data_IF_130947510446
#
_entry.id   IF_130947510446
#
_cell.length_a   1.000
_cell.length_b   1.000
_cell.length_c   1.000
_cell.angle_alpha   90.00
_cell.angle_beta   90.00
_cell.angle_gamma   90.00
#
_symmetry.space_group_name_H-M   'P 1'
#
loop_
_entity.id
_entity.type
_entity.pdbx_description
1 polymer ?
#
# COMPACT_ATOMS: atom_id res chain seq x y z
N UNK A 1 29.70 -37.63 1.40
CA UNK A 1 29.21 -37.67 0.17
C UNK A 1 29.56 -36.00 -0.13
N UNK A 2 29.05 -35.08 0.48
CA UNK A 2 29.57 -33.96 -0.65
C UNK A 2 31.09 -33.50 -0.69
N UNK A 3 32.13 -34.07 0.15
CA UNK A 3 33.33 -33.67 -0.24
C UNK A 3 33.70 -34.35 -0.97
N UNK A 4 33.37 -35.58 -1.64
CA UNK A 4 33.74 -36.26 -2.82
C UNK A 4 32.90 -36.23 -4.03
N UNK A 5 31.92 -35.96 -3.99
CA UNK A 5 31.15 -35.45 -5.45
C UNK A 5 31.85 -34.17 -6.26
N UNK A 6 32.40 -34.49 -7.69
CA UNK A 6 32.55 -33.37 -8.31
C UNK A 6 31.19 -32.49 -8.65
N UNK A 7 30.45 -32.69 -8.85
CA UNK A 7 28.85 -31.88 -9.41
C UNK A 7 27.78 -32.34 -8.04
N UNK A 8 27.35 -30.83 -7.87
CA UNK A 8 26.44 -31.28 -6.79
C UNK A 8 24.89 -30.45 -7.84
N UNK A 9 24.13 -30.78 -8.00
CA UNK A 9 22.63 -30.91 -8.49
C UNK A 9 21.77 -30.64 -7.64
N UNK A 10 21.14 -29.11 -7.64
CA UNK A 10 20.31 -28.58 -6.73
C UNK A 10 19.06 -28.15 -7.18
N UNK A 11 18.05 -28.45 -7.57
CA UNK A 11 16.63 -28.42 -8.46
C UNK A 11 15.86 -28.29 -7.54
N UNK A 12 15.23 -27.19 -6.38
CA UNK A 12 13.76 -27.25 -5.59
C UNK A 12 13.43 -26.16 -6.71
N UNK A 13 11.85 -26.67 -7.00
CA UNK A 13 11.21 -25.69 -7.06
C UNK A 13 10.92 -24.39 -6.48
N UNK A 14 10.97 -24.44 -5.12
CA UNK A 14 10.76 -23.42 -4.71
C UNK A 14 11.32 -24.10 -3.17
N UNK A 15 12.35 -23.00 -2.74
CA UNK A 15 13.59 -23.53 -1.26
C UNK A 15 13.65 -21.96 -0.75
N UNK A 16 13.43 -21.98 0.54
CA UNK A 16 13.41 -20.23 1.23
C UNK A 16 14.90 -20.22 1.24
N UNK A 17 15.92 -20.56 1.54
CA UNK A 17 16.93 -21.17 1.56
C UNK A 17 17.90 -22.19 1.35
N UNK A 18 17.93 -23.23 1.41
CA UNK A 18 18.70 -24.12 0.80
C UNK A 18 19.88 -24.21 1.39
N UNK A 19 20.30 -25.82 2.32
CA UNK A 19 21.32 -25.68 3.33
C UNK A 19 21.75 -26.66 2.46
N UNK A 20 21.86 -27.30 1.47
CA UNK A 20 22.68 -28.52 1.09
C UNK A 20 23.37 -27.41 -0.28
N UNK A 21 22.98 -27.04 -1.01
CA UNK A 21 24.09 -25.92 -1.25
C UNK A 21 25.17 -25.46 -0.76
N UNK A 22 24.56 -24.36 0.20
CA UNK A 22 25.69 -24.39 1.44
C UNK A 22 26.52 -25.16 1.66
N UNK A 23 26.39 -26.14 2.29
CA UNK A 23 27.17 -27.38 2.84
C UNK A 23 28.23 -28.18 1.82
N UNK A 24 27.49 -27.89 1.10
CA UNK A 24 28.27 -28.70 -0.58
C UNK A 24 29.73 -27.56 -0.56
N UNK A 25 29.36 -26.08 -1.05
CA UNK A 25 30.35 -25.14 -1.01
C UNK A 25 31.57 -25.22 0.36
N UNK A 26 30.68 -25.44 0.83
CA UNK A 26 31.56 -25.39 2.50
C UNK A 26 32.36 -26.62 2.57
N UNK A 27 31.93 -27.84 2.39
CA UNK A 27 33.18 -28.83 2.59
C UNK A 27 33.83 -28.85 1.17
N UNK A 28 33.97 -28.16 0.06
CA UNK A 28 35.23 -28.07 -0.84
C UNK A 28 36.23 -27.48 -0.98
N UNK A 29 36.74 -27.13 0.80
CA UNK A 29 37.70 -26.46 0.99
C UNK A 29 38.96 -26.78 0.63
N UNK A 30 39.63 -27.59 0.07
CA UNK A 30 40.66 -28.68 -1.16
C UNK A 30 40.47 -28.91 -2.09
N UNK A 31 39.10 -29.42 -2.44
CA UNK A 31 39.00 -30.21 -3.67
C UNK A 31 38.36 -29.31 -4.83
N UNK A 32 38.05 -29.66 -6.05
CA UNK A 32 37.45 -28.80 -7.04
C UNK A 32 36.11 -29.34 -6.81
N UNK A 33 34.82 -28.56 -7.54
CA UNK A 33 33.58 -29.18 -7.72
C UNK A 33 32.83 -28.48 -8.25
N UNK A 34 31.88 -28.29 -8.48
CA UNK A 34 30.85 -27.37 -9.41
C UNK A 34 29.39 -27.59 -8.59
N UNK A 35 28.58 -26.21 -8.71
CA UNK A 35 27.74 -26.33 -8.12
C UNK A 35 26.97 -25.91 -9.13
N UNK A 36 25.50 -26.70 -8.91
CA UNK A 36 24.73 -26.32 -10.37
C UNK A 36 23.29 -26.15 -9.32
N UNK A 37 22.66 -24.54 -9.29
CA UNK A 37 21.41 -24.84 -8.41
C UNK A 37 20.37 -23.89 -8.81
N UNK A 38 19.48 -24.08 -8.73
CA UNK A 38 18.04 -23.10 -8.79
C UNK A 38 18.42 -21.97 -8.59
N UNK A 39 17.55 -21.15 -9.58
CA UNK A 39 17.47 -20.01 -9.38
C UNK A 39 16.17 -19.79 -8.66
N UNK A 40 15.01 -20.61 -8.29
CA UNK A 40 14.51 -20.45 -7.11
C UNK A 40 14.78 -21.14 -5.22
N UNK A 41 15.92 -21.59 -5.94
CA UNK A 41 16.71 -21.54 -4.01
C UNK A 41 16.89 -20.14 -3.56
N UNK A 42 16.32 -19.93 -2.46
CA UNK A 42 17.22 -18.40 -1.81
C UNK A 42 19.10 -18.77 -1.56
N UNK A 43 19.34 -19.49 -1.13
CA UNK A 43 20.79 -19.84 -1.34
C UNK A 43 21.38 -18.98 -2.97
N UNK A 44 20.50 -18.96 -4.36
CA UNK A 44 21.09 -18.68 -5.36
C UNK A 44 21.52 -17.00 -5.70
N UNK A 45 20.86 -16.44 -4.22
CA UNK A 45 21.31 -15.10 -4.50
C UNK A 45 22.96 -14.83 -3.47
N UNK A 46 22.94 -15.75 -2.89
CA UNK A 46 24.16 -15.78 -1.91
C UNK A 46 25.30 -16.15 -3.06
N UNK A 47 25.14 -17.51 -3.47
CA UNK A 47 26.22 -18.65 -4.40
C UNK A 47 25.67 -18.16 -5.70
N UNK A 48 25.92 -16.70 -6.15
CA UNK A 48 25.66 -16.65 -7.64
C UNK A 48 27.09 -17.02 -8.83
N UNK A 49 27.87 -17.49 -8.11
CA UNK A 49 29.13 -18.24 -8.80
C UNK A 49 28.50 -19.77 -9.14
N UNK A 50 27.47 -20.44 -9.12
CA UNK A 50 26.94 -21.14 -9.04
C UNK A 50 26.58 -21.15 -10.59
N UNK A 51 26.34 -22.51 -10.97
CA UNK A 51 25.65 -22.66 -12.24
C UNK A 51 24.14 -22.29 -12.60
N UNK A 52 23.69 -20.80 -12.23
CA UNK A 52 22.42 -21.33 -12.03
C UNK A 52 21.16 -21.55 -12.90
N UNK A 53 20.24 -21.94 -12.80
CA UNK A 53 19.48 -23.20 -13.78
C UNK A 53 17.86 -22.63 -13.31
N UNK A 54 17.04 -22.59 -14.45
CA UNK A 54 15.56 -22.66 -14.12
C UNK A 54 15.08 -24.54 -13.78
N UNK A 55 14.93 -25.25 -12.88
CA UNK A 55 14.56 -26.39 -12.23
C UNK A 55 13.09 -26.84 -13.86
N UNK A 56 12.55 -26.15 -14.10
CA UNK A 56 11.44 -26.82 -15.22
C UNK A 56 11.90 -26.13 -16.56
N UNK A 57 13.56 -26.16 -17.02
CA UNK A 57 14.00 -26.46 -18.10
C UNK A 57 14.86 -27.41 -18.32
N UNK A 58 14.41 -28.31 -18.87
CA UNK A 58 15.53 -29.51 -18.82
C UNK A 58 16.38 -29.68 -19.78
N UNK A 59 16.64 -28.27 -20.87
CA UNK A 59 17.45 -28.16 -21.38
C UNK A 59 18.70 -26.97 -20.87
N UNK A 60 18.37 -26.47 -20.61
CA UNK A 60 19.12 -25.87 -19.43
C UNK A 60 19.68 -26.31 -18.62
N UNK A 61 19.40 -27.49 -18.13
CA UNK A 61 19.50 -28.32 -16.86
C UNK A 61 20.41 -29.30 -17.36
N UNK A 62 20.51 -29.69 -18.86
CA UNK A 62 21.51 -30.94 -19.45
C UNK A 62 22.73 -29.69 -19.73
N UNK A 63 22.52 -28.71 -20.31
CA UNK A 63 23.85 -27.43 -21.18
C UNK A 63 24.35 -27.57 -19.65
N UNK A 64 23.86 -27.44 -18.47
CA UNK A 64 24.67 -26.35 -17.08
C UNK A 64 25.64 -28.27 -16.53
N UNK A 65 24.86 -29.03 -16.59
CA UNK A 65 25.84 -30.97 -16.58
C UNK A 65 26.74 -31.01 -17.37
N UNK A 66 26.40 -30.48 -18.94
CA UNK A 66 27.40 -30.66 -19.72
C UNK A 66 28.80 -30.01 -19.45
N UNK A 67 28.77 -28.53 -19.15
CA UNK A 67 29.34 -27.47 -19.05
C UNK A 67 30.01 -27.66 -17.39
N UNK A 68 29.32 -28.45 -16.24
CA UNK A 68 30.16 -28.89 -15.37
C UNK A 68 31.00 -29.93 -15.62
N UNK A 69 30.60 -31.15 -16.56
CA UNK A 69 31.77 -31.89 -16.73
C UNK A 69 32.90 -31.16 -17.68
N UNK A 70 32.72 -30.37 -18.36
CA UNK A 70 33.92 -29.63 -19.18
C UNK A 70 34.55 -28.63 -18.80
N UNK A 71 34.38 -28.41 -17.18
CA UNK A 71 34.69 -26.97 -16.40
C UNK A 71 36.43 -27.21 -15.72
N UNK A 72 37.30 -26.52 -16.09
CA UNK A 72 38.85 -26.72 -16.00
C UNK A 72 38.66 -26.76 -14.35
N UNK A 73 40.07 -27.19 -13.88
CA UNK A 73 39.74 -26.98 -12.73
C UNK A 73 39.61 -25.72 -11.82
N UNK A 74 40.74 -25.00 -12.60
CA UNK A 74 41.02 -23.67 -12.34
C UNK A 74 39.36 -22.89 -12.33
N UNK A 75 38.82 -22.93 -13.26
CA UNK A 75 37.80 -22.04 -13.11
C UNK A 75 36.42 -23.05 -11.92
N UNK A 76 36.77 -23.94 -11.63
CA UNK A 76 35.79 -24.92 -10.72
C UNK A 76 36.49 -24.45 -9.25
N UNK A 77 37.31 -24.34 -9.13
CA UNK A 77 38.25 -23.46 -7.48
C UNK A 77 38.31 -21.99 -7.65
N UNK A 78 37.99 -21.26 -8.50
CA UNK A 78 37.83 -19.72 -8.57
C UNK A 78 35.86 -19.61 -7.81
N UNK A 79 35.45 -20.29 -8.99
CA UNK A 79 33.81 -20.19 -8.44
C UNK A 79 33.94 -20.58 -6.79
N UNK A 80 34.58 -21.73 -6.24
CA UNK A 80 34.21 -21.84 -5.14
C UNK A 80 34.72 -21.14 -4.08
N UNK A 81 35.86 -20.20 -4.53
CA UNK A 81 36.51 -19.79 -3.34
C UNK A 81 35.80 -18.69 -3.39
N UNK A 82 34.96 -17.90 -4.05
CA UNK A 82 34.16 -16.61 -3.97
C UNK A 82 33.09 -17.17 -3.01
N UNK A 83 32.23 -17.88 -3.51
CA UNK A 83 31.54 -18.54 -2.56
C UNK A 83 31.47 -19.15 -1.52
N UNK A 84 32.83 -19.52 -1.27
CA UNK A 84 33.08 -19.97 0.55
C UNK A 84 33.43 -18.80 0.83
N UNK A 85 33.91 -17.57 0.39
CA UNK A 85 34.54 -16.20 0.66
C UNK A 85 32.73 -15.84 0.97
N UNK A 86 31.75 -15.65 0.62
CA UNK A 86 30.44 -15.61 1.27
C UNK A 86 29.95 -15.85 1.83
N UNK A 87 30.14 -17.13 2.00
CA UNK A 87 29.27 -18.06 3.27
C UNK A 87 30.60 -17.90 4.82
N UNK A 88 31.67 -17.49 4.66
CA UNK A 88 32.73 -17.37 5.76
C UNK A 88 31.89 -16.33 6.27
N UNK A 89 31.22 -14.92 5.54
CA UNK A 89 31.07 -13.79 6.38
C UNK A 89 29.79 -13.93 6.87
N UNK A 90 28.59 -14.83 6.10
CA UNK A 90 27.37 -15.03 6.19
C UNK A 90 27.16 -16.22 7.66
N UNK A 91 27.51 -16.05 8.80
CA UNK A 91 27.40 -17.25 9.28
C UNK A 91 26.02 -16.91 10.47
N UNK A 92 25.84 -18.40 10.78
CA UNK A 92 24.33 -18.45 11.76
C UNK A 92 24.67 -17.27 12.49
N UNK A 93 25.68 -16.95 13.27
CA UNK A 93 25.63 -15.87 14.11
C UNK A 93 25.25 -14.83 13.49
N UNK A 94 26.43 -13.87 12.50
CA UNK A 94 25.61 -12.91 12.11
C UNK A 94 23.98 -13.49 11.90
N UNK A 95 23.61 -14.16 10.56
CA UNK A 95 22.26 -14.10 10.23
C UNK A 95 21.36 -14.00 11.78
N UNK A 96 21.35 -14.44 13.06
CA UNK A 96 21.17 -14.41 14.21
C UNK A 96 21.20 -12.97 14.69
N UNK A 97 22.43 -12.57 14.65
CA UNK A 97 22.29 -10.74 15.31
C UNK A 97 21.58 -9.39 14.24
N UNK A 98 21.70 -10.29 13.11
CA UNK A 98 20.97 -9.10 11.97
C UNK A 98 19.45 -9.52 12.33
N UNK A 99 18.97 -10.50 12.17
CA UNK A 99 17.58 -10.82 12.91
C UNK A 99 17.11 -10.09 13.75
N UNK A 100 17.68 -10.70 15.22
CA UNK A 100 17.88 -9.54 16.06
C UNK A 100 17.57 -8.29 16.53
N UNK A 101 18.42 -7.62 15.84
CA UNK A 101 18.67 -6.01 15.07
C UNK A 101 17.33 -6.02 14.82
N UNK A 102 16.84 -6.28 13.38
CA UNK A 102 15.60 -6.33 12.57
C UNK A 102 14.17 -6.09 13.39
N UNK A 103 14.34 -7.00 14.18
CA UNK A 103 13.13 -7.48 15.33
C UNK A 103 12.90 -6.58 15.99
N UNK A 104 14.59 -6.09 16.76
CA UNK A 104 14.01 -4.91 18.01
C UNK A 104 13.78 -3.81 17.12
N UNK A 105 14.18 -3.30 16.26
CA UNK A 105 13.63 -1.90 15.56
C UNK A 105 12.46 -2.02 15.23
N UNK A 106 11.89 -3.24 14.41
CA UNK A 106 10.58 -3.30 14.20
C UNK A 106 9.26 -3.59 15.48
N UNK A 107 10.05 -3.88 16.58
CA UNK A 107 8.88 -4.25 18.32
C UNK A 107 9.13 -2.59 18.74
N UNK A 108 10.09 -2.03 18.38
CA UNK A 108 10.39 -0.40 19.10
C UNK A 108 9.60 0.28 17.73
N UNK A 109 9.57 0.10 16.74
CA UNK A 109 8.82 0.97 15.65
C UNK A 109 6.88 1.03 16.32
N UNK A 110 6.91 -0.75 16.19
CA UNK A 110 5.43 -0.75 16.47
C UNK A 110 5.21 0.02 17.94
N UNK A 111 5.75 -0.26 18.98
CA UNK A 111 5.36 0.29 19.84
C UNK A 111 4.97 1.69 20.00
N UNK A 112 5.88 2.75 19.19
CA UNK A 112 5.99 3.83 18.69
C UNK A 112 4.65 4.63 17.90
N UNK A 113 4.27 3.26 17.23
CA UNK A 113 3.24 3.43 16.05
C UNK A 113 1.68 3.33 17.08
N UNK A 114 1.65 2.35 18.23
CA UNK A 114 0.92 2.12 18.97
C UNK A 114 0.30 2.97 20.07
N UNK A 115 1.35 3.43 20.45
CA UNK A 115 0.96 5.23 21.37
C UNK A 115 0.42 6.90 19.92
N UNK A 116 -0.01 6.24 18.54
CA UNK A 116 -0.98 7.15 18.21
C UNK A 116 -1.93 7.07 18.51
N UNK A 117 -2.46 5.73 18.70
CA UNK A 117 -3.96 5.11 18.95
C UNK A 117 -4.56 6.63 19.66
N UNK A 118 -5.84 7.11 18.82
CA UNK A 118 -6.37 8.16 19.59
C UNK A 118 -7.11 7.89 20.66
N UNK A 119 -6.54 8.14 22.14
CA UNK A 119 -7.52 8.46 23.46
C UNK A 119 -8.59 9.20 23.47
N UNK A 120 -9.18 8.79 24.87
CA UNK A 120 -10.77 9.73 24.85
C UNK A 120 -9.88 11.38 25.63
N UNK A 121 -8.50 11.17 25.98
CA UNK A 121 -7.83 12.60 26.26
C UNK A 121 -7.60 13.59 24.96
N UNK A 122 -6.92 12.42 24.06
CA UNK A 122 -6.84 13.23 22.72
C UNK A 122 -8.11 13.63 22.23
N UNK A 123 -9.28 12.75 22.45
CA UNK A 123 -10.18 13.51 21.34
C UNK A 123 -11.48 14.88 22.26
N UNK A 124 -10.83 14.98 23.48
CA UNK A 124 -11.19 15.72 23.86
C UNK A 124 -10.87 17.12 24.08
N UNK A 125 -9.06 16.96 24.15
CA UNK A 125 -8.40 17.93 23.70
C UNK A 125 -8.36 18.79 22.28
N UNK A 126 -8.51 17.65 21.59
CA UNK A 126 -8.71 17.82 19.66
C UNK A 126 -10.65 18.65 19.99
N UNK A 127 -11.19 18.21 20.43
CA UNK A 127 -12.46 18.90 20.85
C UNK A 127 -12.50 20.32 21.24
N UNK A 128 -11.75 20.87 22.44
CA UNK A 128 -11.57 21.53 22.86
C UNK A 128 -10.66 22.73 21.97
N UNK A 129 -9.67 22.44 21.17
CA UNK A 129 -9.16 23.04 19.94
C UNK A 129 -10.14 23.48 18.74
N UNK A 130 -10.70 22.46 18.58
CA UNK A 130 -12.01 22.65 17.48
C UNK A 130 -13.19 23.78 18.10
N UNK A 131 -13.51 23.65 19.30
CA UNK A 131 -14.32 24.62 19.66
C UNK A 131 -14.14 26.34 19.81
N UNK A 132 -12.67 26.38 20.22
CA UNK A 132 -11.91 27.85 19.91
C UNK A 132 -11.81 28.11 18.66
N UNK A 133 -11.20 27.64 17.70
CA UNK A 133 -10.82 28.27 16.82
C UNK A 133 -12.78 28.76 15.94
N UNK A 134 -11.60 29.52 15.62
CA UNK A 134 -12.58 30.87 14.52
C UNK A 134 -12.55 30.25 13.14
N UNK A 135 -11.85 29.79 12.59
CA UNK A 135 -11.67 29.36 11.52
C UNK A 135 -11.06 27.98 10.84
N UNK A 136 -12.02 27.35 10.69
CA UNK A 136 -11.91 25.40 10.72
C UNK A 136 -11.08 25.00 9.20
N UNK A 137 -10.56 24.44 9.13
CA UNK A 137 -10.54 23.42 7.59
C UNK A 137 -10.65 21.59 8.22
N UNK A 138 -11.56 21.59 7.52
CA UNK A 138 -11.68 19.81 7.60
C UNK A 138 -11.51 19.42 6.13
N UNK A 139 -10.54 18.41 6.28
CA UNK A 139 -10.15 17.76 4.79
C UNK A 139 -10.14 15.79 5.42
N UNK A 140 -11.57 15.84 4.20
CA UNK A 140 -11.65 14.32 4.60
C UNK A 140 -11.67 13.57 3.66
N UNK A 141 -11.05 12.27 3.70
CA UNK A 141 -10.88 11.47 2.35
C UNK A 141 -12.17 10.57 2.66
N UNK A 142 -12.72 9.83 1.53
CA UNK A 142 -13.90 9.01 1.09
C UNK A 142 -14.08 7.77 1.02
N UNK A 143 -13.17 7.21 0.66
CA UNK A 143 -13.46 5.64 0.60
C UNK A 143 -12.31 4.92 1.33
N UNK A 144 -12.89 4.01 2.35
CA UNK A 144 -11.97 3.22 3.47
C UNK A 144 -11.71 4.57 4.69
N UNK A 145 -12.31 5.74 4.60
CA UNK A 145 -12.09 6.64 5.56
C UNK A 145 -14.01 7.26 5.86
N UNK A 146 -14.87 8.00 5.26
CA UNK A 146 -15.57 8.04 5.53
C UNK A 146 -16.88 6.99 4.73
N UNK A 147 -16.07 5.84 4.60
CA UNK A 147 -17.38 5.08 3.94
C UNK A 147 -16.23 3.89 3.51
N UNK A 148 -17.02 2.58 3.74
CA UNK A 148 -15.93 1.43 4.11
C UNK A 148 -15.86 1.16 2.47
N UNK A 149 -14.88 0.56 1.90
CA UNK A 149 -14.76 0.05 0.30
C UNK A 149 -15.44 -1.15 0.54
N UNK A 150 -16.25 -0.92 -0.95
CA UNK A 150 -16.93 -1.79 -1.27
C UNK A 150 -16.21 -2.78 -2.62
N UNK A 151 -17.04 -3.63 -3.04
CA UNK A 151 -16.72 -4.67 -4.22
C UNK A 151 -16.65 -3.27 -5.46
N UNK A 152 -17.85 -2.89 -5.70
CA UNK A 152 -18.25 -2.39 -6.92
C UNK A 152 -17.94 -0.38 -6.12
N UNK A 153 -16.83 0.58 -6.99
CA UNK A 153 -16.97 1.37 -6.79
C UNK A 153 -18.65 2.26 -6.38
N UNK A 154 -19.51 2.06 -7.48
CA UNK A 154 -20.42 2.84 -7.22
C UNK A 154 -21.83 2.30 -6.36
N UNK A 155 -21.37 1.62 -5.13
CA UNK A 155 -21.78 0.98 -4.32
C UNK A 155 -21.30 1.61 -2.89
N UNK A 156 -20.63 2.47 -2.60
CA UNK A 156 -20.14 3.31 -1.40
C UNK A 156 -20.65 4.41 -1.62
N UNK A 157 -22.03 4.28 -1.85
CA UNK A 157 -22.91 5.53 -1.57
C UNK A 157 -22.65 6.36 -0.31
N UNK A 158 -23.11 7.54 -0.18
CA UNK A 158 -23.03 8.43 1.02
C UNK A 158 -23.96 7.57 2.14
N UNK A 159 -24.49 6.97 3.38
CA UNK A 159 -25.39 6.42 4.19
C UNK A 159 -26.04 8.07 4.39
N UNK A 160 -27.44 8.06 4.69
CA UNK A 160 -28.02 9.21 5.19
C UNK A 160 -27.28 9.59 6.68
N UNK A 161 -26.51 8.62 7.72
CA UNK A 161 -26.04 9.14 8.64
C UNK A 161 -24.89 10.00 8.09
N UNK A 162 -24.29 9.46 7.29
CA UNK A 162 -22.59 10.33 6.62
C UNK A 162 -23.58 12.04 6.30
N UNK A 163 -24.54 11.71 5.83
CA UNK A 163 -25.15 13.06 4.90
C UNK A 163 -25.51 14.11 6.06
N UNK A 164 -26.15 13.33 7.14
CA UNK A 164 -26.43 14.37 8.20
C UNK A 164 -25.81 15.11 9.12
N UNK A 165 -24.42 13.81 8.98
CA UNK A 165 -23.02 14.38 9.85
C UNK A 165 -22.22 15.85 9.23
N UNK A 166 -22.42 15.51 7.46
CA UNK A 166 -21.58 16.79 7.09
C UNK A 166 -22.77 17.66 6.66
N UNK A 167 -23.78 17.49 6.51
CA UNK A 167 -24.65 18.99 6.79
C UNK A 167 -24.43 19.51 8.01
N UNK A 168 -24.61 18.98 8.96
CA UNK A 168 -23.88 19.61 10.39
C UNK A 168 -22.23 20.42 10.55
N UNK A 169 -21.80 19.66 9.68
CA UNK A 169 -20.01 20.62 9.79
C UNK A 169 -20.61 21.48 9.37
N UNK A 170 -21.06 21.54 7.95
CA UNK A 170 -21.11 22.78 6.85
C UNK A 170 -21.88 23.90 7.37
N UNK A 171 -23.37 23.51 8.06
CA UNK A 171 -24.12 24.59 9.13
C UNK A 171 -23.38 25.42 9.72
N UNK A 172 -22.08 25.42 10.69
CA UNK A 172 -21.54 25.60 11.28
C UNK A 172 -20.56 26.99 10.37
N UNK A 173 -20.65 28.12 10.26
CA UNK A 173 -19.76 29.33 8.81
C UNK A 173 -18.14 29.31 9.58
N UNK A 174 -18.16 28.99 10.24
CA UNK A 174 -16.40 28.57 10.66
C UNK A 174 -15.70 27.68 10.17
N UNK A 175 -16.22 26.27 9.95
CA UNK A 175 -16.28 25.18 9.27
C UNK A 175 -15.80 25.31 7.48
N UNK A 176 -14.63 25.20 6.94
CA UNK A 176 -14.96 24.96 5.71
C UNK A 176 -14.19 23.11 5.46
N UNK A 177 -15.29 22.33 4.81
CA UNK A 177 -15.24 21.07 4.81
C UNK A 177 -15.05 20.80 3.39
N UNK A 178 -13.92 20.18 2.93
CA UNK A 178 -13.45 19.81 2.19
C UNK A 178 -13.47 17.88 1.91
N UNK A 179 -14.01 17.28 0.76
CA UNK A 179 -14.03 15.96 0.51
C UNK A 179 -12.49 15.84 -0.54
N UNK A 180 -11.57 15.16 0.14
CA UNK A 180 -10.43 15.13 -1.18
C UNK A 180 -10.10 13.80 -1.26
N UNK A 181 -10.65 13.16 -2.74
CA UNK A 181 -10.88 11.84 -3.17
C UNK A 181 -10.13 11.89 -4.56
N UNK A 182 -10.10 10.10 -4.92
CA UNK A 182 -9.38 9.68 -5.74
C UNK A 182 -10.89 9.52 -6.80
N UNK A 183 -12.32 9.82 -6.22
CA UNK A 183 -13.06 9.80 -7.17
C UNK A 183 -13.33 10.73 -8.23
N UNK A 184 -13.95 10.07 -9.36
CA UNK A 184 -14.44 11.45 -10.43
C UNK A 184 -15.41 12.47 -9.66
N UNK A 185 -15.40 13.58 -10.23
CA UNK A 185 -15.81 14.68 -9.92
C UNK A 185 -17.24 14.40 -10.15
N UNK A 186 -18.15 14.30 -10.78
CA UNK A 186 -19.51 13.81 -11.66
C UNK A 186 -19.97 12.59 -10.15
N UNK A 187 -19.77 11.51 -10.07
CA UNK A 187 -19.76 10.63 -8.95
C UNK A 187 -20.36 11.69 -7.75
N UNK A 188 -18.79 12.25 -7.58
CA UNK A 188 -19.17 13.16 -6.08
C UNK A 188 -20.23 14.13 -6.05
N UNK A 189 -20.23 15.08 -6.96
CA UNK A 189 -21.46 15.94 -7.97
C UNK A 189 -23.04 15.12 -7.53
N UNK A 190 -23.06 13.87 -7.79
CA UNK A 190 -24.17 12.99 -7.94
C UNK A 190 -24.22 12.87 -6.29
N UNK A 191 -23.28 12.09 -5.57
CA UNK A 191 -23.85 11.90 -4.37
C UNK A 191 -23.89 13.28 -3.57
N UNK A 192 -23.02 14.45 -2.72
CA UNK A 192 -22.91 15.17 -1.94
C UNK A 192 -22.76 16.65 -2.60
N UNK A 193 -22.77 16.71 -3.72
CA UNK A 193 -23.15 18.09 -4.76
C UNK A 193 -24.45 19.15 -4.24
N UNK A 194 -25.42 18.36 -3.84
CA UNK A 194 -26.70 19.32 -2.91
C UNK A 194 -25.92 19.93 -1.48
N UNK A 195 -24.86 19.58 -0.82
CA UNK A 195 -24.38 20.23 0.23
C UNK A 195 -23.26 21.09 0.47
N UNK A 196 -23.23 22.39 0.87
CA UNK A 196 -22.11 23.51 0.81
C UNK A 196 -20.54 22.69 1.03
N UNK A 197 -20.13 21.77 0.56
CA UNK A 197 -18.93 21.12 0.66
C UNK A 197 -17.96 21.46 -0.68
N UNK A 198 -16.52 21.73 -0.46
CA UNK A 198 -15.57 22.03 -1.13
C UNK A 198 -15.01 20.34 -1.79
N UNK A 199 -14.91 20.17 -2.68
CA UNK A 199 -14.22 19.37 -3.50
C UNK A 199 -12.93 19.16 -3.81
N UNK A 200 -12.14 18.14 -3.86
CA UNK A 200 -11.02 17.67 -4.87
C UNK A 200 -11.03 16.30 -5.18
N UNK A 201 -11.70 16.69 -6.50
CA UNK A 201 -11.90 15.15 -6.99
C UNK A 201 -10.53 14.77 -8.04
N UNK A 202 -10.13 13.27 -8.50
CA UNK A 202 -9.37 12.83 -8.88
C UNK A 202 -8.18 13.36 -8.21
N UNK A 203 -7.59 12.71 -7.19
CA UNK A 203 -6.68 13.65 -6.43
C UNK A 203 -6.33 14.99 -6.60
N UNK A 204 -7.09 16.10 -6.54
CA UNK A 204 -6.84 17.32 -7.01
C UNK A 204 -6.73 17.66 -8.20
N UNK A 205 -7.29 16.89 -9.22
CA UNK A 205 -6.89 17.18 -10.71
C UNK A 205 -8.74 18.24 -10.74
N UNK A 206 -9.61 17.94 -10.61
CA UNK A 206 -10.76 19.12 -10.25
C UNK A 206 -11.14 19.28 -8.73
N UNK A 207 -11.39 20.53 -9.19
CA UNK A 207 -11.84 20.94 -7.75
C UNK A 207 -12.97 22.05 -7.46
N UNK A 208 -14.36 21.78 -6.46
CA UNK A 208 -15.20 22.72 -6.51
C UNK A 208 -15.12 23.81 -5.15
N UNK A 209 -15.30 24.92 -5.49
CA UNK A 209 -15.49 26.03 -4.70
C UNK A 209 -16.75 26.94 -5.28
N UNK A 210 -17.18 27.54 -3.69
CA UNK A 210 -18.21 28.27 -4.48
C UNK A 210 -19.22 27.53 -5.00
N UNK A 211 -19.39 26.26 -5.22
CA UNK A 211 -20.55 25.79 -6.26
C UNK A 211 -19.94 25.27 -7.98
N UNK A 212 -18.64 26.40 -8.12
CA UNK A 212 -18.52 25.54 -9.22
C UNK A 212 -17.48 24.99 -9.84
N UNK A 213 -17.43 23.85 -10.50
CA UNK A 213 -15.93 23.02 -11.02
C UNK A 213 -15.22 23.58 -11.54
N UNK A 214 -13.82 23.57 -11.13
CA UNK A 214 -12.58 24.19 -12.03
C UNK A 214 -11.81 22.71 -12.17
N UNK A 215 -11.35 22.60 -13.18
CA UNK A 215 -9.84 21.89 -13.94
C UNK A 215 -8.78 22.67 -13.70
N UNK A 216 -7.65 21.52 -13.12
CA UNK A 216 -6.44 22.13 -12.36
C UNK A 216 -5.46 21.56 -13.29
N UNK A 217 -5.66 20.58 -14.51
CA UNK A 217 -5.21 19.85 -15.11
C UNK A 217 -5.26 20.75 -16.72
N UNK A 218 -4.82 19.78 -18.04
CA UNK A 218 -4.89 20.72 -18.99
C UNK A 218 -5.11 19.41 -19.90
N UNK A 219 -5.93 19.55 -20.88
CA UNK A 219 -6.49 18.77 -21.95
C UNK A 219 -5.44 18.10 -21.86
N UNK A 220 -5.35 16.17 -21.75
CA UNK A 220 -4.32 14.92 -22.11
C UNK A 220 -5.19 14.19 -22.79
N UNK A 221 -4.61 14.01 -24.03
CA UNK A 221 -4.78 12.52 -24.51
C UNK A 221 -3.84 11.68 -23.97
N UNK A 222 -4.72 10.37 -23.67
CA UNK A 222 -4.27 9.53 -23.32
C UNK A 222 -3.24 8.65 -24.26
N UNK A 223 -1.68 8.59 -24.03
CA UNK A 223 -0.91 7.64 -24.89
C UNK A 223 -1.49 6.39 -25.61
N UNK A 224 -1.35 5.85 -26.96
CA UNK A 224 -1.82 5.05 -27.58
C UNK A 224 -1.14 3.57 -27.13
N UNK A 225 0.10 4.16 -27.16
CA UNK A 225 1.07 2.32 -26.58
C UNK A 225 0.89 2.29 -25.29
N UNK A 226 0.70 2.95 -24.07
CA UNK A 226 0.16 3.14 -22.71
C UNK A 226 -1.71 2.34 -23.06
N UNK A 227 -2.33 2.64 -23.64
CA UNK A 227 -3.48 2.21 -23.89
C UNK A 227 -3.95 0.64 -24.06
N UNK A 228 -3.01 0.22 -25.06
CA UNK A 228 -2.44 -0.69 -25.08
C UNK A 228 -1.75 -1.66 -24.97
N UNK A 229 -1.02 -1.44 -24.04
CA UNK A 229 0.09 -2.00 -23.15
C UNK A 229 -1.53 -2.48 -21.65
N UNK A 230 -1.71 -1.32 -21.41
CA UNK A 230 -3.22 -1.95 -20.17
C UNK A 230 -3.96 -2.87 -20.51
N UNK A 231 -4.67 -2.42 -21.93
CA UNK A 231 -5.37 -3.34 -22.65
C UNK A 231 -5.45 -4.96 -22.61
N UNK A 232 -3.86 -5.36 -23.02
CA UNK A 232 -3.27 -6.36 -22.92
C UNK A 232 -3.45 -7.09 -21.49
N UNK A 233 -3.16 -5.94 -20.39
CA UNK A 233 -2.88 -6.28 -19.15
C UNK A 233 -4.72 -6.81 -19.01
N UNK A 234 -5.59 -6.15 -18.96
CA UNK A 234 -7.11 -6.35 -19.05
C UNK A 234 -7.49 -8.02 -19.43
N UNK A 235 -7.05 -8.28 -20.96
CA UNK A 235 -6.97 -9.45 -21.51
C UNK A 235 -6.42 -10.54 -20.88
N UNK A 236 -5.30 -10.21 -20.15
CA UNK A 236 -4.47 -11.43 -19.72
C UNK A 236 -4.82 -11.61 -18.54
N UNK A 237 -5.84 -10.91 -17.61
CA UNK A 237 -5.84 -10.68 -16.27
C UNK A 237 -7.66 -11.31 -15.63
N UNK A 238 -8.41 -11.96 -15.81
CA UNK A 238 -9.87 -11.92 -15.67
C UNK A 238 -10.09 -11.52 -14.60
N UNK A 239 -11.37 -10.95 -14.80
CA UNK A 239 -11.90 -9.96 -13.56
C UNK A 239 -11.32 -9.12 -14.01
N UNK A 240 -10.49 -8.61 -14.50
CA UNK A 240 -10.00 -7.18 -14.49
C UNK A 240 -10.28 -6.12 -15.06
N UNK A 241 -10.57 -4.48 -15.13
CA UNK A 241 -10.56 -3.94 -16.22
C UNK A 241 -10.09 -2.33 -15.76
N UNK A 242 -10.48 -2.22 -16.65
CA UNK A 242 -9.70 -0.21 -17.20
C UNK A 242 -10.68 0.66 -17.20
N UNK A 243 -10.30 1.34 -16.11
CA UNK A 243 -11.49 2.54 -15.83
C UNK A 243 -10.63 4.16 -16.58
N UNK A 244 -11.25 4.42 -17.79
CA UNK A 244 -10.37 6.16 -18.01
C UNK A 244 -10.89 6.94 -17.36
N UNK A 245 -10.57 7.84 -16.59
CA UNK A 245 -10.71 8.91 -16.23
C UNK A 245 -10.14 10.18 -17.36
N UNK A 246 -10.36 11.91 -16.33
CA UNK A 246 -9.72 12.44 -17.53
C UNK A 246 -8.31 12.72 -17.26
N UNK A 247 -8.03 12.67 -15.78
CA UNK A 247 -6.64 13.00 -15.09
C UNK A 247 -5.33 11.82 -15.24
N UNK A 248 -6.63 10.51 -14.83
CA UNK A 248 -6.05 8.94 -14.51
C UNK A 248 -6.71 8.49 -15.23
N UNK A 249 -5.51 6.76 -15.51
CA UNK A 249 -6.34 6.03 -16.23
C UNK A 249 -5.82 4.83 -14.56
N UNK A 250 -7.05 3.86 -14.72
CA UNK A 250 -7.27 3.05 -13.36
C UNK A 250 -7.17 1.48 -13.53
N UNK A 251 -6.40 0.82 -13.79
CA UNK A 251 -6.25 -1.10 -13.89
C UNK A 251 -7.03 -1.63 -12.52
N UNK A 252 -7.97 -1.99 -12.46
CA UNK A 252 -8.35 -2.68 -11.51
C UNK A 252 -8.84 -3.78 -11.64
N UNK A 253 -7.88 -4.70 -10.53
CA UNK A 253 -7.58 -6.30 -10.33
C UNK A 253 -8.12 -7.14 -8.87
N UNK A 254 -9.37 -6.31 -8.23
CA UNK A 254 -10.38 -6.44 -6.99
C UNK A 254 -10.77 -7.88 -7.21
N UNK A 255 -11.76 -8.61 -8.43
CA UNK A 255 -12.25 -9.43 -8.37
C UNK A 255 -11.38 -10.76 -8.55
N UNK A 256 -10.19 -10.15 -9.46
CA UNK A 256 -9.16 -11.21 -10.06
C UNK A 256 -8.93 -12.25 -8.89
N UNK A 257 -8.34 -13.29 -9.16
CA UNK A 257 -6.87 -13.94 -8.21
C UNK A 257 -6.57 -13.55 -7.52
N UNK A 258 -6.45 -13.59 -6.18
CA UNK A 258 -5.31 -12.47 -5.51
C UNK A 258 -4.02 -13.04 -6.02
N UNK A 259 -3.37 -14.08 -5.95
CA UNK A 259 -1.78 -13.81 -6.48
C UNK A 259 -1.69 -13.63 -8.13
N UNK A 260 -2.79 -14.06 -9.04
CA UNK A 260 -2.40 -13.41 -10.45
C UNK A 260 -2.45 -11.84 -9.89
N UNK A 261 -3.58 -11.55 -9.85
CA UNK A 261 -3.56 -9.83 -9.86
C UNK A 261 -2.38 -9.28 -9.29
N UNK A 262 -1.99 -10.00 -8.18
CA UNK A 262 -0.51 -9.09 -7.45
C UNK A 262 0.53 -9.11 -8.73
N UNK A 263 0.66 -10.28 -8.95
CA UNK A 263 1.53 -10.40 -10.01
C UNK A 263 2.06 -9.89 -11.31
N UNK A 264 0.55 -10.21 -11.89
CA UNK A 264 0.59 -9.02 -13.12
C UNK A 264 0.56 -7.26 -12.62
N UNK A 265 -0.07 -7.07 -11.51
CA UNK A 265 0.35 -5.69 -11.08
C UNK A 265 1.57 -5.31 -11.02
N UNK A 266 2.54 -6.19 -10.61
CA UNK A 266 4.08 -5.80 -10.41
C UNK A 266 4.51 -5.87 -12.36
N UNK A 267 3.97 -7.00 -12.49
CA UNK A 267 4.30 -7.21 -14.80
C UNK A 267 4.00 -5.81 -14.69
N UNK A 268 2.52 -5.21 -15.26
CA UNK A 268 1.79 -4.33 -15.37
C UNK A 268 3.07 -3.02 -15.14
N UNK A 269 2.99 -2.84 -13.92
CA UNK A 269 3.90 -1.25 -13.52
C UNK A 269 5.50 -1.58 -14.34
N UNK A 270 6.12 -2.71 -14.00
CA UNK A 270 7.31 -2.59 -15.17
C UNK A 270 7.10 -2.32 -16.29
N UNK A 271 6.29 -2.92 -16.92
CA UNK A 271 6.18 -2.59 -19.14
C UNK A 271 5.89 -0.81 -19.06
N UNK A 272 4.91 -0.24 -18.46
CA UNK A 272 4.12 0.66 -18.55
C UNK A 272 5.22 1.94 -17.92
N UNK A 273 6.41 1.78 -16.95
CA UNK A 273 7.23 2.46 -16.38
C UNK A 273 7.84 3.43 -17.71
N UNK A 274 8.68 2.65 -19.05
CA UNK A 274 9.58 3.30 -19.72
C UNK A 274 8.43 4.50 -20.31
N UNK A 275 7.07 4.38 -20.68
CA UNK A 275 6.09 5.22 -21.29
C UNK A 275 6.08 6.30 -20.69
N UNK A 276 5.73 5.94 -18.73
CA UNK A 276 5.36 6.91 -18.01
C UNK A 276 6.21 7.53 -17.72
N UNK A 277 7.84 7.25 -17.68
CA UNK A 277 8.54 8.20 -17.35
C UNK A 277 8.72 8.99 -18.36
N UNK A 278 8.60 9.00 -19.77
CA UNK A 278 9.05 9.81 -20.91
C UNK A 278 7.91 10.66 -21.13
N UNK A 279 6.48 10.10 -20.61
CA UNK A 279 5.77 11.36 -20.57
C UNK A 279 5.32 12.06 -19.48
N UNK A 280 6.31 11.99 -18.28
CA UNK A 280 6.23 12.89 -17.37
C UNK A 280 4.80 12.02 -16.24
N UNK A 281 4.74 10.81 -16.19
CA UNK A 281 3.23 10.46 -15.58
C UNK A 281 4.39 9.52 -14.43
N UNK A 282 3.15 9.32 -13.21
CA UNK A 282 3.72 9.07 -12.55
C UNK A 282 2.73 7.26 -12.05
N UNK A 283 3.59 6.22 -11.98
CA UNK A 283 2.31 5.30 -11.66
C UNK A 283 2.41 4.84 -9.87
N UNK A 284 1.09 4.53 -9.37
CA UNK A 284 0.48 4.38 -8.16
C UNK A 284 -0.31 3.28 -7.75
N UNK A 285 1.07 2.01 -6.87
CA UNK A 285 0.11 0.93 -6.71
C UNK A 285 -1.31 1.14 -5.25
N UNK A 286 -2.80 1.38 -5.64
CA UNK A 286 -3.53 1.25 -4.47
C UNK A 286 -4.10 0.04 -3.71
N UNK A 287 -4.64 0.05 -3.55
CA UNK A 287 -5.83 -1.38 -2.82
C UNK A 287 -6.20 -1.93 -3.89
N UNK A 288 -5.49 -3.01 -4.68
CA UNK A 288 -5.85 -3.55 -6.07
C UNK A 288 -6.43 -2.95 -7.14
N UNK A 289 -5.22 -1.89 -7.27
CA UNK A 289 -5.56 -0.74 -8.79
C UNK A 289 -4.25 -0.67 -8.49
N UNK A 290 -3.45 -0.63 -10.17
CA UNK A 290 -2.61 0.25 -10.43
C UNK A 290 -3.25 1.73 -11.12
N UNK A 291 -2.52 2.46 -10.18
CA UNK A 291 -3.11 3.79 -10.96
C UNK A 291 -2.06 4.76 -11.80
N UNK A 292 -2.50 5.20 -13.01
CA UNK A 292 -1.39 6.49 -13.98
C UNK A 292 -2.22 7.49 -13.70
N UNK A 293 -1.27 8.32 -13.47
CA UNK A 293 -1.49 9.89 -13.64
C UNK A 293 -0.52 11.18 -13.82
N UNK A 294 -0.68 12.44 -13.57
CA UNK A 294 0.29 13.23 -13.55
C UNK A 294 0.55 13.53 -12.26
N UNK A 295 1.91 13.26 -11.85
CA UNK A 295 2.09 14.14 -10.77
C UNK A 295 2.21 15.20 -9.82
N UNK A 296 1.51 15.90 -10.94
CA UNK A 296 1.23 17.50 -10.17
C UNK A 296 -0.33 17.44 -9.42
N UNK A 297 -0.77 16.25 -9.95
CA UNK A 297 -2.28 16.25 -9.12
C UNK A 297 -1.90 15.04 -7.96
N UNK A 298 -2.23 15.90 -6.70
CA UNK A 298 -1.79 15.00 -5.09
C UNK A 298 -2.71 15.69 -4.21
N UNK A 299 -3.46 14.67 -3.42
CA UNK A 299 -4.39 15.25 -1.74
C UNK A 299 -3.39 16.48 -1.71
N UNK A 300 -1.98 16.45 -1.86
CA UNK A 300 -1.18 17.38 -0.92
C UNK A 300 -0.87 18.53 -1.91
N UNK A 301 -1.71 18.84 -3.30
CA UNK A 301 -1.27 19.99 -4.36
C UNK A 301 -2.26 20.64 -3.72
N UNK A 302 -3.42 20.08 -3.48
CA UNK A 302 -4.62 20.88 -3.39
C UNK A 302 -4.69 21.18 -1.53
N UNK A 303 -4.23 20.59 -0.77
CA UNK A 303 -3.82 21.75 0.53
C UNK A 303 -2.91 22.20 0.26
N UNK A 304 -2.23 22.48 -0.62
CA UNK A 304 -1.24 23.55 -0.62
C UNK A 304 -2.01 24.78 -1.02
N UNK A 305 -2.70 24.66 -1.99
CA UNK A 305 -3.75 25.57 -3.06
C UNK A 305 -4.74 26.25 -1.52
N UNK A 306 -5.54 25.24 -0.80
CA UNK A 306 -6.52 25.73 0.34
C UNK A 306 -5.57 26.71 1.24
N UNK A 307 -4.57 25.90 1.83
CA UNK A 307 -3.46 26.79 2.38
C UNK A 307 -3.36 28.12 2.15
N UNK A 308 -2.78 28.27 0.77
CA UNK A 308 -2.49 29.91 -0.06
C UNK A 308 -3.94 30.32 0.13
N UNK A 309 -4.89 29.93 0.17
CA UNK A 309 -5.83 30.55 -0.39
C UNK A 309 -6.69 31.60 1.19
N UNK A 310 -6.13 30.66 2.09
CA UNK A 310 -7.01 30.91 3.50
C UNK A 310 -6.15 30.53 4.74
N UNK A 311 -5.53 31.64 5.67
CA UNK A 311 -5.25 30.91 7.08
C UNK A 311 -6.35 30.12 8.10
N UNK A 312 -6.36 29.31 8.98
CA UNK A 312 -7.25 27.94 9.37
C UNK A 312 -6.86 28.11 10.97
N UNK A 313 -7.04 28.64 11.77
CA UNK A 313 -6.79 28.20 12.94
C UNK A 313 -6.59 26.55 14.20
N UNK A 314 -7.69 26.04 13.03
CA UNK A 314 -7.64 24.52 13.40
C UNK A 314 -7.87 24.24 12.08
N UNK A 315 -7.10 22.94 11.97
CA UNK A 315 -6.91 22.13 10.70
C UNK A 315 -7.23 20.40 11.33
N UNK A 316 -7.92 19.80 10.48
CA UNK A 316 -8.03 18.39 10.89
C UNK A 316 -7.60 17.92 9.48
N UNK A 317 -7.05 16.69 9.03
CA UNK A 317 -7.41 16.01 7.98
C UNK A 317 -7.49 14.33 8.14
N UNK A 318 -8.21 13.72 7.33
CA UNK A 318 -8.45 12.52 7.81
C UNK A 318 -7.94 11.61 6.50
N UNK A 319 -7.17 10.44 6.41
CA UNK A 319 -7.05 9.51 5.62
C UNK A 319 -7.11 7.88 5.84
N UNK A 320 -7.09 7.16 4.56
CA UNK A 320 -6.75 5.19 5.15
C UNK A 320 -5.26 5.35 4.02
N UNK A 321 -5.30 5.79 3.40
CA UNK A 321 -4.46 5.19 1.93
C UNK A 321 -3.20 5.91 2.22
N UNK A 322 -1.78 5.61 1.02
CA UNK A 322 -0.69 6.15 0.89
C UNK A 322 -1.27 7.63 0.32
N UNK A 323 -1.89 7.61 -0.63
CA UNK A 323 -2.27 8.83 -1.35
C UNK A 323 -2.45 10.44 0.13
N UNK A 324 -3.01 9.79 1.10
CA UNK A 324 -3.39 10.34 2.51
C UNK A 324 -2.39 10.90 3.03
N UNK A 325 -1.16 10.18 2.95
CA UNK A 325 0.15 11.21 3.55
C UNK A 325 0.81 12.11 2.92
N UNK A 326 0.27 12.16 1.33
CA UNK A 326 0.70 13.47 0.96
C UNK A 326 -0.10 14.81 1.45
N UNK A 327 -0.92 14.17 1.64
CA UNK A 327 -2.18 15.39 2.38
C UNK A 327 -1.38 15.74 3.48
N UNK A 328 -0.95 14.74 4.52
CA UNK A 328 -0.27 15.08 5.74
C UNK A 328 0.71 15.81 5.81
N UNK A 329 1.79 15.07 5.00
CA UNK A 329 2.82 16.07 4.82
C UNK A 329 2.97 17.64 3.99
N UNK A 330 1.56 18.06 3.37
CA UNK A 330 1.68 19.40 3.49
C UNK A 330 0.82 19.91 4.02
N UNK A 331 0.80 19.59 5.01
CA UNK A 331 0.16 20.35 6.53
C UNK A 331 0.75 21.04 7.21
N UNK A 332 0.81 22.16 7.86
CA UNK A 332 1.79 22.63 8.92
C UNK A 332 1.80 21.71 10.26
N UNK A 333 2.39 21.77 10.78
CA UNK A 333 2.63 20.81 12.06
C UNK A 333 1.76 21.00 13.26
N UNK A 334 0.97 22.23 13.08
CA UNK A 334 0.05 22.24 14.02
C UNK A 334 -1.30 21.60 13.65
N UNK A 335 -1.40 21.32 12.53
CA UNK A 335 -2.56 20.51 12.05
C UNK A 335 -3.06 19.36 12.73
N UNK A 336 -4.05 18.46 12.86
CA UNK A 336 -4.52 16.96 13.50
C UNK A 336 -4.90 16.03 12.58
N UNK A 337 -3.72 15.61 11.64
CA UNK A 337 -3.80 14.33 10.62
C UNK A 337 -4.10 13.10 11.56
N UNK A 338 -4.88 12.17 10.96
CA UNK A 338 -5.94 11.30 11.63
C UNK A 338 -5.62 10.14 10.64
N UNK A 339 -4.62 9.00 10.76
CA UNK A 339 -4.69 7.89 9.68
C UNK A 339 -5.69 7.48 9.83
N UNK A 340 -6.44 6.48 8.95
CA UNK A 340 -7.39 5.35 9.26
C UNK A 340 -7.01 3.90 9.10
N UNK A 341 -7.28 2.51 9.74
CA UNK A 341 -6.49 1.77 9.53
C UNK A 341 -5.24 1.08 10.07
N UNK A 342 -4.37 0.73 8.94
CA UNK A 342 -2.88 0.83 9.05
C UNK A 342 -1.81 2.55 9.90
N UNK A 343 -1.55 1.91 10.57
CA UNK A 343 -0.83 3.26 11.42
C UNK A 343 0.10 3.48 10.96
N UNK A 344 0.28 4.94 10.30
CA UNK A 344 1.26 5.45 9.55
C UNK A 344 2.60 6.45 10.29
N UNK A 345 3.20 6.54 10.31
CA UNK A 345 4.43 7.66 10.55
C UNK A 345 4.33 8.71 10.78
N UNK A 346 3.28 9.33 9.44
CA UNK A 346 3.39 10.79 8.71
C UNK A 346 1.86 11.35 9.17
N UNK A 347 0.96 10.83 10.02
CA UNK A 347 -0.01 11.49 10.71
C UNK A 347 0.25 11.50 12.01
N UNK A 348 -0.62 12.09 12.77
CA UNK A 348 -0.04 12.25 14.50
C UNK A 348 -1.00 11.57 15.00
N UNK A 349 -2.24 11.14 14.88
CA UNK A 349 -3.12 10.26 15.64
C UNK A 349 -3.62 8.85 14.41
N UNK A 350 -4.61 7.68 14.52
CA UNK A 350 -4.49 6.73 14.03
C UNK A 350 -6.06 6.30 15.01
N UNK A 351 -6.79 6.19 13.80
CA UNK A 351 -8.16 5.46 14.35
C UNK A 351 -8.31 3.95 13.86
N UNK A 352 -8.41 2.75 14.59
CA UNK A 352 -7.97 1.28 14.31
C UNK A 352 -9.15 1.23 13.28
N UNK A 353 -10.08 1.42 12.74
CA UNK A 353 -11.09 1.25 11.64
C UNK A 353 -12.14 2.46 10.84
N UNK A 354 -12.49 2.24 9.95
CA UNK A 354 -13.16 3.06 9.55
C UNK A 354 -14.37 3.20 10.23
N UNK A 355 -14.79 2.08 10.85
CA UNK A 355 -16.35 2.44 11.94
C UNK A 355 -16.22 3.05 13.09
N UNK A 356 -14.97 3.54 13.26
CA UNK A 356 -14.67 4.62 14.69
C UNK A 356 -14.66 6.08 13.75
N UNK A 357 -14.47 6.61 12.42
CA UNK A 357 -14.77 8.09 11.96
C UNK A 357 -16.10 8.56 12.28
N UNK A 358 -16.94 7.93 11.71
CA UNK A 358 -18.44 8.76 11.75
C UNK A 358 -18.59 9.25 13.76
N UNK A 359 -18.44 8.26 14.58
CA UNK A 359 -18.36 8.62 15.97
C UNK A 359 -17.14 9.95 16.30
N UNK A 360 -16.12 9.51 15.96
CA UNK A 360 -14.97 10.54 16.46
C UNK A 360 -15.74 12.17 15.47
N UNK A 361 -16.29 11.88 14.51
CA UNK A 361 -16.69 13.26 14.08
C UNK A 361 -17.72 13.83 14.80
N UNK A 362 -18.98 12.88 15.14
CA UNK A 362 -19.73 13.15 15.91
C UNK A 362 -19.71 13.84 16.94
N UNK A 363 -18.59 13.26 17.68
CA UNK A 363 -18.26 13.96 18.85
C UNK A 363 -17.41 15.32 18.36
N UNK A 364 -16.70 15.45 17.62
CA UNK A 364 -16.24 16.71 17.22
C UNK A 364 -17.18 17.71 17.02
N UNK A 365 -18.46 17.59 16.48
CA UNK A 365 -19.68 18.66 15.48
C UNK A 365 -20.22 19.12 17.10
N UNK A 366 -20.46 18.12 18.03
CA UNK A 366 -21.19 18.92 19.26
C UNK A 366 -22.87 18.23 19.86
N UNK A 367 -22.68 17.55 18.91
CA UNK A 367 -24.38 16.24 19.32
C UNK A 367 -23.78 14.87 19.04
N UNK A 368 -23.61 14.49 20.39
CA UNK A 368 -23.85 13.07 20.36
C UNK A 368 -25.14 12.20 20.34
N UNK A 369 -26.00 11.97 19.10
CA UNK A 369 -27.18 11.68 19.33
C UNK A 369 -26.67 10.17 19.97
N UNK A 370 -27.86 9.58 21.04
CA UNK A 370 -27.77 8.57 21.59
C UNK A 370 -28.30 7.71 20.84
N UNK A 371 -27.85 6.92 20.04
CA UNK A 371 -28.23 5.59 19.37
C UNK A 371 -28.30 4.55 20.35
N UNK A 372 -29.33 4.39 20.66
CA UNK A 372 -29.27 3.30 21.55
C UNK A 372 -28.45 2.23 21.40
N UNK A 373 -28.09 2.07 21.97
CA UNK A 373 -26.71 0.54 21.57
C UNK A 373 -28.09 -0.82 22.06
N UNK A 374 -28.59 -0.49 20.91
CA UNK A 374 -29.29 -2.50 21.14
C UNK A 374 -27.90 -3.14 21.55
N UNK A 375 -26.78 -3.28 22.03
CA UNK A 375 -26.26 -4.37 22.75
C UNK A 375 -26.93 -5.44 23.02
N UNK A 376 -27.35 -6.40 22.01
CA UNK A 376 -27.70 -7.38 22.07
C UNK A 376 -25.93 -8.49 22.19
N UNK A 377 -25.80 -8.69 23.28
CA UNK A 377 -25.03 -9.37 24.40
C UNK A 377 -24.43 -10.45 23.28
N UNK A 378 -23.06 -10.09 22.42
CA UNK A 378 -22.63 -11.39 22.15
C UNK A 378 -21.55 -12.09 23.12
N UNK A 379 -22.13 -11.90 24.67
CA UNK A 379 -21.54 -12.87 25.38
C UNK A 379 -22.47 -14.12 25.43
N UNK A 380 -23.56 -14.23 24.47
CA UNK A 380 -24.08 -15.47 24.43
C UNK A 380 -23.94 -16.49 23.95
N UNK A 381 -22.95 -16.07 22.42
CA UNK A 381 -22.27 -16.86 21.65
C UNK A 381 -21.50 -17.75 21.99
N UNK A 382 -20.32 -16.93 22.78
CA UNK A 382 -18.86 -16.97 23.10
C UNK A 382 -18.79 -18.29 24.16
N UNK A 383 -20.57 -18.26 24.73
CA UNK A 383 -20.38 -19.33 26.03
C UNK A 383 -20.68 -21.14 25.21
N UNK A 384 -21.22 -20.74 24.42
CA UNK A 384 -21.83 -21.81 23.57
C UNK A 384 -20.95 -22.60 22.94
N UNK A 385 -20.09 -21.84 22.32
CA UNK A 385 -18.86 -22.57 21.80
C UNK A 385 -17.81 -23.10 22.49
N UNK A 386 -18.10 -23.01 23.61
CA UNK A 386 -16.88 -23.33 24.82
C UNK A 386 -17.34 -25.04 25.06
N UNK A 387 -18.63 -24.73 25.40
CA UNK A 387 -19.31 -26.00 26.06
C UNK A 387 -19.29 -27.50 24.96
N UNK A 388 -18.82 -26.41 23.41
CA UNK A 388 -18.87 -28.31 22.71
C UNK A 388 -17.39 -28.31 22.79
N UNK A 389 -16.56 -28.03 22.89
CA UNK A 389 -14.89 -28.62 23.47
C UNK A 389 -14.75 -29.43 24.54
N UNK A 390 -15.96 -29.61 25.37
CA UNK A 390 -16.16 -29.95 27.03
C UNK A 390 -16.40 -31.33 26.49
N UNK A 391 -17.17 -31.76 25.73
CA UNK A 391 -18.09 -33.15 25.63
C UNK A 391 -17.68 -33.91 25.29
#
# INVERSE_FOLDING_TARGET
MYYVADIALVTPLRDGMNLVAKEYVATKQDNPGVLILSEMAGASVELSDALLINPNDTDQIEQAICRALKMPLEEQRERLQRMQAILSVQTVNKWAADFMREWRQTAEKNKRLQKKKISAQDQNEIKTLYDQAKKRLILLDYDGTLTAFKNHPEDAVPTPALRDLLQRFCSDSRNHVTINSGRDHYTLEKWLGDLPLSFAAEHGAFYKEKGAWHKNIGNREWDSELLFILNLFVSKTPYSHLETKEAALAWHYRESDAWLGELRAQQLTKAIMPVCLKKGLQIMQGNKVVEIKSPECTKGSEVARLLLASRYDFILAMGDDTTDEDMFRALPVSAITVKVGIVSEKAKYNLSSQEEVLPFLEKLSGEGVSYGTTSKSIKGQLKATVDFFKG
#
